data_IF_828192663427
#
_entry.id   IF_828192663427
#
_cell.length_a   1.000
_cell.length_b   1.000
_cell.length_c   1.000
_cell.angle_alpha   90.00
_cell.angle_beta   90.00
_cell.angle_gamma   90.00
#
_symmetry.space_group_name_H-M   'P 1'
#
loop_
_entity.id
_entity.type
_entity.pdbx_description
1 polymer ?
#
# COMPACT_ATOMS: atom_id res chain seq x y z
N UNK A 1 -18.48 25.49 -32.60
CA UNK A 1 -17.89 26.10 -34.07
C UNK A 1 -16.10 26.25 -34.28
N UNK A 2 -16.03 25.39 -35.51
CA UNK A 2 -15.12 24.98 -35.56
C UNK A 2 -14.22 26.40 -36.31
N UNK A 3 -12.89 26.62 -36.10
CA UNK A 3 -12.17 27.37 -36.49
C UNK A 3 -11.02 26.71 -37.28
N UNK A 4 -10.76 26.88 -38.62
CA UNK A 4 -9.26 26.14 -39.38
C UNK A 4 -8.63 27.18 -40.17
N UNK A 5 -7.38 26.60 -39.25
CA UNK A 5 -5.86 27.57 -39.73
C UNK A 5 -5.05 25.88 -39.86
N UNK A 6 -4.59 26.15 -41.40
CA UNK A 6 -3.58 25.26 -42.08
C UNK A 6 -2.28 26.08 -41.74
N UNK A 7 -1.39 25.11 -41.25
CA UNK A 7 -0.04 25.11 -41.38
C UNK A 7 0.53 23.24 -41.35
N UNK A 8 1.45 23.43 -41.63
CA UNK A 8 2.22 22.07 -42.59
C UNK A 8 2.66 21.64 -41.49
N UNK A 9 2.52 19.77 -41.06
CA UNK A 9 3.12 18.40 -40.74
C UNK A 9 2.81 18.66 -38.94
N UNK A 10 2.07 17.22 -38.77
CA UNK A 10 1.88 16.96 -37.31
C UNK A 10 0.50 17.15 -36.81
N UNK A 11 -0.19 16.70 -36.81
CA UNK A 11 -1.60 17.04 -36.18
C UNK A 11 -1.53 15.86 -35.05
N UNK A 12 -1.18 16.25 -34.16
CA UNK A 12 -1.45 15.21 -33.03
C UNK A 12 -2.52 15.96 -32.30
N UNK A 13 -3.84 15.35 -32.22
CA UNK A 13 -4.94 15.00 -31.90
C UNK A 13 -5.35 15.01 -30.29
N UNK A 14 -4.49 16.38 -29.47
CA UNK A 14 -4.76 16.05 -27.58
C UNK A 14 -6.23 16.38 -27.61
N UNK A 15 -7.07 14.93 -28.05
CA UNK A 15 -8.75 15.21 -27.14
C UNK A 15 -8.24 15.39 -25.39
N UNK A 16 -8.57 16.73 -24.90
CA UNK A 16 -8.78 16.52 -23.87
C UNK A 16 -10.69 16.37 -23.07
N UNK A 17 -10.03 15.43 -23.19
CA UNK A 17 -11.72 14.61 -22.55
C UNK A 17 -12.15 15.33 -21.39
N UNK A 18 -12.74 16.52 -21.39
CA UNK A 18 -12.95 16.87 -19.77
C UNK A 18 -14.47 16.00 -19.40
N UNK A 19 -14.62 15.40 -18.64
CA UNK A 19 -15.62 14.66 -17.57
C UNK A 19 -16.92 15.39 -17.00
N UNK A 20 -18.00 15.18 -17.59
CA UNK A 20 -19.06 16.15 -17.29
C UNK A 20 -18.94 15.96 -15.53
N UNK A 21 -19.64 16.58 -14.81
CA UNK A 21 -19.74 16.41 -13.34
C UNK A 21 -21.07 16.12 -13.62
N UNK A 22 -21.70 15.37 -12.55
CA UNK A 22 -22.63 14.18 -11.73
C UNK A 22 -23.95 14.12 -12.19
N UNK A 23 -24.00 12.73 -12.80
CA UNK A 23 -26.02 12.28 -12.07
C UNK A 23 -25.82 11.46 -11.32
N UNK A 24 -26.62 11.90 -10.06
CA UNK A 24 -26.90 10.77 -8.84
C UNK A 24 -27.04 9.58 -9.26
N UNK A 25 -26.30 8.40 -8.88
CA UNK A 25 -26.33 6.81 -9.15
C UNK A 25 -26.87 6.30 -7.64
N UNK A 26 -27.91 5.92 -7.40
CA UNK A 26 -28.33 4.44 -7.14
C UNK A 26 -27.41 3.92 -6.13
N UNK A 27 -28.16 3.52 -4.80
CA UNK A 27 -28.12 2.57 -3.66
C UNK A 27 -27.42 0.90 -3.88
N UNK A 28 -25.85 1.03 -4.75
CA UNK A 28 -25.45 -0.08 -4.95
C UNK A 28 -24.95 -0.17 -3.92
N UNK A 29 -24.77 -1.74 -3.62
CA UNK A 29 -24.09 -2.37 -2.61
C UNK A 29 -22.52 -1.92 -2.90
N UNK A 30 -22.05 -0.89 -1.80
CA UNK A 30 -20.91 -0.71 -2.14
C UNK A 30 -19.37 -1.88 -2.51
N UNK A 31 -19.57 -2.07 -3.67
CA UNK A 31 -18.80 -2.77 -3.86
C UNK A 31 -17.80 -3.93 -2.97
N UNK A 32 -17.08 -4.67 -2.63
CA UNK A 32 -15.86 -5.34 -2.06
C UNK A 32 -15.11 -5.00 -2.63
N UNK A 33 -14.14 -3.66 -2.44
CA UNK A 33 -12.75 -3.92 -3.41
C UNK A 33 -11.66 -5.06 -2.25
N UNK A 34 -11.57 -6.10 -3.49
CA UNK A 34 -10.75 -7.11 -3.04
C UNK A 34 -9.26 -7.31 -4.05
N UNK A 35 -8.56 -7.00 -4.11
CA UNK A 35 -6.94 -7.04 -4.86
C UNK A 35 -6.64 -8.69 -3.99
N UNK A 36 -5.94 -9.42 -4.79
CA UNK A 36 -5.32 -10.79 -4.42
C UNK A 36 -4.32 -11.12 -5.26
N UNK A 37 -2.95 -10.82 -5.21
CA UNK A 37 -2.17 -11.29 -6.38
C UNK A 37 -1.01 -12.12 -5.88
N UNK A 38 -0.94 -13.84 -6.24
CA UNK A 38 0.38 -14.74 -5.88
C UNK A 38 -0.18 -15.74 -7.25
N UNK A 39 1.32 -16.74 -7.11
CA UNK A 39 0.86 -17.94 -7.75
C UNK A 39 -0.25 -18.41 -7.53
N UNK A 40 -0.52 -19.04 -8.42
CA UNK A 40 -2.31 -20.22 -7.93
C UNK A 40 -1.48 -21.11 -6.94
N UNK A 41 -0.44 -21.78 -7.21
CA UNK A 41 -0.16 -23.07 -6.81
C UNK A 41 0.00 -22.50 -5.23
N UNK A 42 0.00 -21.23 -4.40
CA UNK A 42 0.56 -21.32 -2.82
C UNK A 42 -0.77 -20.33 -2.63
N UNK A 43 -1.92 -20.13 -3.64
CA UNK A 43 -3.66 -19.50 -3.07
C UNK A 43 -3.79 -19.93 -1.56
N UNK A 44 -3.80 -21.23 -1.44
CA UNK A 44 -4.36 -21.38 0.12
C UNK A 44 -2.68 -21.13 0.92
N UNK A 45 -1.57 -21.21 0.82
CA UNK A 45 -0.53 -21.20 1.83
C UNK A 45 -0.93 -19.90 2.95
N UNK A 46 -1.56 -18.79 2.88
CA UNK A 46 -1.38 -17.98 4.16
C UNK A 46 -3.89 -17.94 4.64
N UNK A 47 -3.62 -18.38 5.44
CA UNK A 47 -5.27 -18.65 5.54
C UNK A 47 -5.59 -16.91 6.72
N UNK A 48 -5.66 -15.76 5.89
CA UNK A 48 -6.39 -14.71 6.50
C UNK A 48 -7.30 -14.42 7.32
N UNK A 49 -7.95 -15.39 8.05
CA UNK A 49 -8.87 -16.24 8.67
C UNK A 49 -8.76 -16.13 10.01
N UNK A 50 -7.36 -16.60 10.10
CA UNK A 50 -6.56 -16.69 11.88
C UNK A 50 -7.31 -15.95 12.79
N UNK A 51 -7.20 -16.55 13.85
CA UNK A 51 -7.72 -15.25 14.82
C UNK A 51 -6.16 -14.58 15.11
N UNK A 52 -5.10 -14.21 14.29
CA UNK A 52 -3.96 -13.31 14.83
C UNK A 52 -4.68 -12.04 13.59
N UNK A 53 -4.79 -12.75 12.29
CA UNK A 53 -5.31 -11.65 11.32
C UNK A 53 -6.73 -11.13 11.83
N UNK A 54 -7.82 -11.99 12.37
CA UNK A 54 -8.88 -11.23 13.33
C UNK A 54 -8.37 -10.21 13.97
N UNK A 55 -7.67 -10.55 15.10
CA UNK A 55 -7.36 -9.36 16.05
C UNK A 55 -6.61 -8.24 15.48
N UNK A 56 -5.68 -8.17 14.16
CA UNK A 56 -5.16 -6.77 13.42
C UNK A 56 -6.80 -6.05 12.92
N UNK A 57 -7.37 -6.86 12.45
CA UNK A 57 -8.47 -6.34 11.79
C UNK A 57 -9.75 -5.89 12.61
N UNK A 58 -9.78 -6.13 13.72
CA UNK A 58 -10.47 -5.90 14.83
C UNK A 58 -10.16 -4.15 15.59
N UNK A 59 -8.96 -4.40 15.60
CA UNK A 59 -7.76 -3.48 16.05
C UNK A 59 -8.07 -2.02 15.15
N UNK A 60 -8.23 -2.01 13.53
CA UNK A 60 -8.13 -1.22 12.57
C UNK A 60 -9.62 -1.03 12.22
N UNK A 61 -10.70 -1.37 12.62
CA UNK A 61 -11.97 -0.92 12.83
C UNK A 61 -12.51 -0.04 13.81
N UNK A 62 -11.36 0.47 15.09
CA UNK A 62 -11.95 1.42 15.80
C UNK A 62 -11.70 2.95 15.45
N UNK A 63 -12.54 3.34 16.11
CA UNK A 63 -12.95 4.61 15.99
C UNK A 63 -12.20 5.75 16.11
N UNK A 64 -11.58 5.28 16.78
CA UNK A 64 -10.32 6.61 17.99
C UNK A 64 -8.65 6.44 17.48
N UNK A 65 -8.65 5.53 15.72
CA UNK A 65 -7.46 5.41 15.54
C UNK A 65 -6.55 6.76 14.85
N UNK A 66 -7.27 7.38 14.55
CA UNK A 66 -6.72 9.21 14.50
C UNK A 66 -5.85 9.61 15.52
N UNK A 67 -6.49 9.54 16.41
CA UNK A 67 -6.47 9.98 18.04
C UNK A 67 -5.20 9.46 18.77
N UNK A 68 -4.90 8.53 18.08
CA UNK A 68 -3.59 7.40 18.92
C UNK A 68 -2.56 8.20 18.35
N UNK A 69 -1.12 8.18 19.61
CA UNK A 69 0.11 8.50 19.91
C UNK A 69 0.86 7.87 19.13
N UNK A 70 2.26 8.05 18.65
CA UNK A 70 3.17 7.37 17.83
C UNK A 70 3.94 6.50 18.76
N UNK A 71 3.81 5.62 18.23
CA UNK A 71 4.90 4.34 19.01
C UNK A 71 4.02 2.71 18.73
N UNK A 72 4.29 2.24 19.43
CA UNK A 72 3.99 0.52 19.26
C UNK A 72 2.72 0.48 20.48
N UNK A 73 1.76 -0.47 20.13
CA UNK A 73 0.44 -0.83 20.31
C UNK A 73 0.65 -2.08 20.69
N UNK A 74 0.63 -3.20 21.67
CA UNK A 74 0.99 -4.57 21.94
C UNK A 74 -0.62 -5.21 21.66
N UNK A 75 -1.24 -6.06 20.75
CA UNK A 75 -2.18 -6.50 20.39
C UNK A 75 -2.29 -8.34 21.21
N UNK A 76 -2.75 -9.16 21.25
CA UNK A 76 -3.42 -10.59 21.62
C UNK A 76 -2.42 -10.98 20.36
N UNK A 77 -2.19 -12.14 20.50
CA UNK A 77 -1.94 -13.28 19.41
C UNK A 77 -0.54 -13.03 18.92
N UNK A 78 0.33 -12.34 19.42
CA UNK A 78 1.67 -11.79 19.45
C UNK A 78 1.54 -10.74 18.31
N UNK A 79 0.22 -10.46 17.98
CA UNK A 79 0.46 -9.00 17.01
C UNK A 79 0.71 -7.91 17.62
N UNK A 80 1.19 -7.08 17.16
CA UNK A 80 1.54 -5.28 17.22
C UNK A 80 1.07 -4.70 16.16
N UNK A 81 0.96 -3.64 16.48
CA UNK A 81 0.63 -2.32 15.69
C UNK A 81 1.71 -0.91 15.91
N UNK A 82 2.21 0.06 14.79
CA UNK A 82 2.86 0.66 14.68
C UNK A 82 2.34 1.69 14.22
N UNK A 83 2.02 2.63 15.44
CA UNK A 83 1.54 4.03 14.45
C UNK A 83 2.26 5.12 14.02
N UNK A 84 2.20 5.86 12.88
CA UNK A 84 3.31 6.64 12.58
C UNK A 84 2.74 7.75 11.76
N UNK A 85 3.00 8.91 11.82
CA UNK A 85 2.82 10.15 11.42
C UNK A 85 3.62 10.73 10.60
N UNK A 86 3.98 10.77 9.35
CA UNK A 86 4.98 11.40 8.75
C UNK A 86 3.81 12.01 7.49
N UNK A 87 5.24 12.96 6.67
CA UNK A 87 4.71 13.12 4.94
C UNK A 87 5.84 12.73 3.85
N UNK A 88 4.92 12.07 2.92
CA UNK A 88 5.17 10.77 2.04
C UNK A 88 6.50 11.60 1.22
N UNK A 89 7.45 10.50 0.86
CA UNK A 89 8.59 10.93 0.01
C UNK A 89 8.59 10.49 -1.57
N UNK A 90 8.94 10.74 -2.63
CA UNK A 90 9.79 10.56 -3.43
C UNK A 90 9.96 9.17 -3.54
N UNK A 91 9.39 7.73 -4.65
CA UNK A 91 9.94 6.71 -4.61
C UNK A 91 11.57 6.35 -4.61
N UNK A 92 12.01 7.62 -4.98
CA UNK A 92 13.67 7.44 -5.61
C UNK A 92 14.08 7.45 -4.25
N UNK A 93 13.89 7.93 -2.90
CA UNK A 93 14.48 8.17 -1.89
C UNK A 93 14.09 7.19 -0.81
N UNK A 94 13.23 6.31 -1.67
CA UNK A 94 12.65 4.66 -0.67
C UNK A 94 13.08 3.82 -0.66
N UNK A 95 13.01 2.59 0.14
CA UNK A 95 13.79 1.30 -0.69
C UNK A 95 12.98 0.42 -0.37
N UNK A 96 12.85 -0.77 -1.35
CA UNK A 96 11.87 -1.91 -1.02
C UNK A 96 13.18 -2.57 -0.05
N UNK A 97 11.59 -3.05 0.68
CA UNK A 97 11.91 -4.10 2.09
C UNK A 97 10.96 -4.99 1.93
N UNK A 98 11.81 -6.65 3.00
CA UNK A 98 10.64 -7.56 3.30
C UNK A 98 11.20 -8.39 4.48
N UNK A 99 10.07 -9.24 4.79
CA UNK A 99 9.92 -9.42 6.26
C UNK A 99 10.40 -11.07 6.47
N UNK A 100 10.29 -11.55 7.19
CA UNK A 100 11.09 -12.83 7.40
C UNK A 100 9.58 -13.34 8.66
N UNK A 101 9.72 -12.81 9.80
CA UNK A 101 8.87 -13.34 10.69
C UNK A 101 7.41 -12.56 10.80
N UNK A 102 6.98 -11.53 10.01
CA UNK A 102 5.92 -11.06 10.64
C UNK A 102 5.55 -10.57 8.99
N UNK A 103 4.13 -10.85 8.35
CA UNK A 103 3.11 -10.04 7.69
C UNK A 103 3.30 -8.44 8.24
N UNK A 104 3.18 -7.28 7.50
CA UNK A 104 2.49 -6.27 7.48
C UNK A 104 1.03 -6.19 6.93
N UNK A 105 0.28 -5.42 7.89
CA UNK A 105 -1.02 -4.95 6.89
C UNK A 105 -0.64 -3.29 7.52
N UNK A 106 -0.70 -2.58 6.09
CA UNK A 106 0.01 -1.71 6.06
C UNK A 106 -1.34 -0.80 5.87
N UNK A 107 -1.98 0.06 6.38
CA UNK A 107 -3.42 1.18 6.85
C UNK A 107 -3.07 2.02 6.52
N UNK A 108 -4.38 3.29 6.17
CA UNK A 108 -4.06 4.36 5.64
C UNK A 108 -5.07 4.97 6.90
N UNK A 109 -4.78 5.44 8.06
CA UNK A 109 -6.05 5.70 9.36
C UNK A 109 -6.35 7.49 7.80
N UNK A 110 -5.00 8.55 7.83
CA UNK A 110 -5.65 9.85 7.28
C UNK A 110 -4.41 9.80 6.37
N UNK A 111 -4.87 10.81 5.25
CA UNK A 111 -4.12 11.05 4.13
C UNK A 111 -4.12 9.79 2.85
N UNK A 112 -3.05 9.69 2.05
CA UNK A 112 -2.87 8.57 1.04
C UNK A 112 -1.86 8.37 0.76
N UNK A 113 -1.16 7.30 0.09
CA UNK A 113 0.02 6.92 -0.15
C UNK A 113 0.49 5.42 -1.03
N UNK A 114 1.18 5.66 -2.23
CA UNK A 114 1.22 4.24 -2.81
C UNK A 114 2.55 3.61 -2.03
N UNK A 115 2.74 2.26 -1.82
CA UNK A 115 3.46 1.33 -1.76
C UNK A 115 3.82 0.34 -2.79
N UNK A 116 4.93 0.60 -3.22
CA UNK A 116 5.41 -0.20 -4.28
C UNK A 116 5.95 -1.63 -3.80
N UNK A 117 5.08 -2.33 -5.23
CA UNK A 117 5.53 -3.92 -4.51
C UNK A 117 6.04 -4.78 -5.62
N UNK A 118 6.44 -6.01 -5.15
CA UNK A 118 7.54 -7.26 -5.75
C UNK A 118 7.26 -8.11 -5.00
N UNK A 119 7.53 -9.47 -6.00
CA UNK A 119 7.86 -10.65 -5.42
C UNK A 119 8.83 -10.45 -5.22
N UNK A 120 9.69 -10.65 -3.70
CA UNK A 120 10.98 -10.50 -3.47
C UNK A 120 12.37 -11.98 -4.16
N UNK A 121 11.91 -13.02 -4.53
CA UNK A 121 12.67 -13.73 -5.28
C UNK A 121 12.68 -13.17 -6.61
N UNK A 122 14.51 -13.51 -6.78
CA UNK A 122 15.39 -12.71 -7.51
C UNK A 122 15.46 -11.14 -7.50
N UNK A 123 14.98 -10.22 -6.86
CA UNK A 123 15.31 -9.35 -6.34
C UNK A 123 17.01 -9.21 -5.82
N UNK A 124 17.61 -8.13 -6.02
CA UNK A 124 18.88 -7.62 -5.78
C UNK A 124 18.84 -7.12 -3.67
N UNK A 125 20.00 -8.10 -3.20
CA UNK A 125 20.03 -7.53 -1.90
C UNK A 125 20.87 -6.45 -1.96
N UNK A 126 20.48 -4.89 -1.13
CA UNK A 126 20.81 -4.18 -0.99
C UNK A 126 21.66 -4.33 0.25
N UNK A 127 20.90 -4.33 1.17
CA UNK A 127 21.30 -4.49 2.91
C UNK A 127 21.08 -5.99 3.18
N UNK A 128 21.82 -7.40 3.45
CA UNK A 128 21.60 -8.19 3.96
C UNK A 128 20.13 -8.15 5.29
N UNK A 129 19.66 -9.55 5.63
CA UNK A 129 18.80 -9.81 6.63
C UNK A 129 19.11 -9.04 8.20
N UNK A 130 18.49 -8.23 8.96
CA UNK A 130 18.73 -8.00 10.07
C UNK A 130 17.96 -8.94 11.17
N UNK A 131 18.26 -9.60 11.60
CA UNK A 131 17.16 -10.19 12.47
C UNK A 131 16.57 -9.51 14.09
N UNK A 132 17.40 -8.45 14.03
CA UNK A 132 16.68 -7.72 15.13
C UNK A 132 15.54 -6.80 14.85
N UNK A 133 15.89 -6.30 13.59
CA UNK A 133 14.53 -5.63 13.07
C UNK A 133 13.24 -6.59 12.26
N UNK A 134 14.06 -7.48 11.65
CA UNK A 134 13.10 -8.41 10.77
C UNK A 134 13.34 -7.89 9.53
N UNK A 135 14.09 -7.74 8.87
CA UNK A 135 14.37 -6.90 7.88
C UNK A 135 15.73 -7.27 6.66
N UNK A 136 15.24 -7.20 5.46
CA UNK A 136 16.10 -7.07 4.46
C UNK A 136 15.87 -5.88 3.06
N UNK A 137 16.70 -5.52 3.02
CA UNK A 137 16.33 -4.23 2.10
C UNK A 137 17.39 -5.00 0.52
N UNK A 138 16.23 -4.04 -0.18
CA UNK A 138 16.53 -4.20 -2.19
C UNK A 138 17.01 -3.42 -2.48
N UNK A 139 17.81 -3.13 -3.43
CA UNK A 139 17.75 -2.45 -5.26
C UNK A 139 16.40 -2.03 -5.75
N UNK A 140 15.92 -1.36 -6.21
CA UNK A 140 14.74 -0.93 -6.80
C UNK A 140 14.49 -1.96 -7.59
N UNK A 141 13.42 -2.75 -7.88
CA UNK A 141 13.66 -3.96 -9.08
C UNK A 141 12.89 -3.01 -10.59
N UNK A 142 13.51 -3.41 -11.55
CA UNK A 142 13.49 -2.63 -12.92
C UNK A 142 12.02 -2.70 -13.54
N UNK A 143 11.09 -3.89 -12.74
CA UNK A 143 9.70 -3.97 -12.72
C UNK A 143 9.25 -4.66 -11.36
N UNK A 144 8.42 -3.49 -11.45
CA UNK A 144 7.40 -3.16 -9.94
C UNK A 144 6.39 -3.22 -10.07
N UNK A 145 5.07 -3.41 -9.13
CA UNK A 145 3.91 -2.63 -9.09
C UNK A 145 3.70 -1.30 -8.02
N UNK A 146 2.68 -0.94 -8.25
CA UNK A 146 2.24 -0.28 -6.58
C UNK A 146 0.73 -0.67 -6.00
N UNK A 147 0.59 -0.08 -4.83
CA UNK A 147 -0.73 -0.54 -4.85
C UNK A 147 -1.11 1.27 -3.99
N UNK A 148 -2.35 1.57 -4.78
CA UNK A 148 -2.44 3.21 -4.33
C UNK A 148 -3.73 2.96 -2.92
N UNK A 149 -3.17 3.74 -1.68
CA UNK A 149 -4.09 3.88 -0.82
C UNK A 149 -4.61 5.09 -0.13
N UNK A 150 -6.03 5.11 0.33
CA UNK A 150 -6.26 6.33 0.98
C UNK A 150 -7.03 6.33 2.42
N UNK A 151 -7.11 7.01 2.84
CA UNK A 151 -7.65 6.85 4.50
C UNK A 151 -8.53 5.99 4.19
N UNK A 152 -8.81 4.69 5.09
CA UNK A 152 -9.57 3.41 5.31
C UNK A 152 -9.30 2.46 4.24
N UNK A 153 -8.04 2.00 3.25
CA UNK A 153 -7.76 1.35 2.59
C UNK A 153 -6.44 0.82 3.66
N UNK A 154 -6.41 -0.48 2.91
CA UNK A 154 -5.05 -1.33 4.04
C UNK A 154 -4.56 -2.22 2.77
N UNK A 155 -3.33 -2.91 2.86
CA UNK A 155 -2.81 -3.58 1.88
C UNK A 155 -2.21 -4.45 2.44
N UNK A 156 -2.21 -5.78 2.61
CA UNK A 156 -0.93 -7.04 3.51
C UNK A 156 -0.42 -7.67 2.73
N UNK A 157 1.06 -7.07 3.28
CA UNK A 157 2.14 -8.17 2.44
C UNK A 157 2.98 -9.21 3.28
N UNK A 158 2.68 -10.28 2.40
CA UNK A 158 3.69 -11.81 3.51
C UNK A 158 4.93 -12.02 3.50
N UNK A 159 5.51 -12.64 4.15
CA UNK A 159 7.14 -12.69 3.86
C UNK A 159 7.86 -12.48 2.57
N UNK A 160 6.93 -13.05 1.44
CA UNK A 160 7.45 -12.81 -0.07
C UNK A 160 7.87 -11.59 -0.38
N UNK A 161 6.76 -10.59 -0.12
CA UNK A 161 6.60 -9.63 -0.84
C UNK A 161 7.36 -8.74 -0.35
N UNK A 162 8.63 -7.93 -1.60
CA UNK A 162 8.98 -7.20 -0.84
C UNK A 162 8.41 -5.72 -1.24
N UNK A 163 8.41 -4.89 -0.16
CA UNK A 163 7.36 -3.82 -0.51
C UNK A 163 8.22 -2.36 -0.02
N UNK A 164 8.12 -1.29 -0.91
CA UNK A 164 8.48 0.00 -0.73
C UNK A 164 7.30 1.04 -0.70
N UNK A 165 7.01 1.11 0.87
CA UNK A 165 6.04 2.01 1.95
C UNK A 165 6.67 3.52 1.10
N UNK A 166 5.95 4.37 2.04
CA UNK A 166 5.82 5.94 2.12
C UNK A 166 6.03 6.79 0.77
N UNK A 167 5.83 6.16 -0.28
CA UNK A 167 6.05 7.06 -1.51
C UNK A 167 4.72 7.74 -1.68
N UNK A 168 4.87 9.20 -2.43
CA UNK A 168 3.76 9.75 -2.48
C UNK A 168 2.52 9.68 -3.80
N UNK A 169 1.93 9.37 -3.66
CA UNK A 169 0.82 9.40 -5.01
C UNK A 169 1.03 10.35 -5.71
N UNK A 170 1.14 11.98 -5.60
CA UNK A 170 1.76 12.68 -6.49
C UNK A 170 2.51 13.33 -5.27
N UNK A 171 2.21 14.24 -5.34
CA UNK A 171 2.83 15.24 -4.32
C UNK A 171 3.38 14.54 -2.82
N UNK A 172 4.36 15.34 -2.02
CA UNK A 172 4.40 14.41 -0.41
C UNK A 172 3.67 15.37 0.21
N UNK A 173 2.96 14.29 1.12
CA UNK A 173 1.83 15.10 2.03
C UNK A 173 1.89 14.00 3.23
N UNK A 174 1.09 14.81 4.01
CA UNK A 174 1.03 14.16 5.66
C UNK A 174 0.39 12.85 5.70
N UNK A 175 0.84 12.09 6.06
CA UNK A 175 -0.18 10.82 6.70
C UNK A 175 -0.44 10.58 8.15
N UNK A 176 -1.21 9.71 8.64
CA UNK A 176 -1.19 9.13 9.74
C UNK A 176 -1.62 7.51 9.74
N UNK A 177 -0.09 6.93 9.63
CA UNK A 177 -0.24 5.20 8.62
C UNK A 177 -0.19 4.29 9.96
N UNK A 178 -0.85 3.22 10.25
CA UNK A 178 -0.24 1.88 11.05
C UNK A 178 -0.10 0.96 10.49
N UNK A 179 0.74 0.28 10.74
CA UNK A 179 1.56 -0.83 10.17
C UNK A 179 1.24 -2.43 11.42
N UNK A 180 0.49 -2.98 11.06
CA UNK A 180 0.09 -3.93 11.81
C UNK A 180 1.17 -5.11 11.72
N UNK A 181 2.26 -5.19 12.30
CA UNK A 181 2.71 -7.14 12.10
C UNK A 181 2.26 -8.29 12.82
N UNK A 182 2.07 -8.84 12.39
CA UNK A 182 0.84 -10.32 12.02
C UNK A 182 2.16 -11.04 12.23
N UNK A 183 2.35 -12.20 13.32
CA UNK A 183 3.31 -13.09 13.31
C UNK A 183 3.09 -14.44 11.83
N UNK A 184 4.21 -14.93 11.54
CA UNK A 184 4.03 -15.71 10.58
C UNK A 184 3.45 -17.18 10.92
#
# INVERSE_FOLDING_TARGET
MVARATVRDITVLITVVFQPKTTKENNRTKGVHKMISGNISKSAFYDLNEPKFQTAFAFLKRGDLAALPEGWVELGNGVRASVQHYTTSPAGQLKFESHERFFDIQYIVDGEEVIGCSFRDGLTIETPYDDKNDVTFYLTPPLHGGVYLKAGDFAVFAPEDAHQPRCAASEPMPVIKIVVKVPV
#
